data_IF_465679523027
#
_entry.id   IF_465679523027
#
_cell.length_a   1.000
_cell.length_b   1.000
_cell.length_c   1.000
_cell.angle_alpha   90.00
_cell.angle_beta   90.00
_cell.angle_gamma   90.00
#
_symmetry.space_group_name_H-M   'P 1'
#
loop_
_entity.id
_entity.type
_entity.pdbx_description
1 polymer ?
#
# COMPACT_ATOMS: atom_id res chain seq x y z
N UNK A 1 -29.54 -23.96 62.56
CA UNK A 1 -29.98 -23.86 60.95
C UNK A 1 -29.40 -22.59 60.29
N UNK A 2 -28.31 -22.36 59.37
CA UNK A 2 -28.01 -20.90 58.78
C UNK A 2 -29.00 -20.70 58.15
N UNK A 3 -29.67 -19.43 57.28
CA UNK A 3 -29.84 -19.20 55.72
C UNK A 3 -29.59 -17.46 55.89
N UNK A 4 -27.96 -17.42 55.24
CA UNK A 4 -27.33 -16.36 54.95
C UNK A 4 -28.19 -15.78 54.13
N UNK A 5 -27.94 -13.92 54.78
CA UNK A 5 -28.40 -12.88 53.56
C UNK A 5 -27.14 -12.71 53.03
N UNK A 6 -27.06 -13.06 51.79
CA UNK A 6 -26.13 -12.79 50.70
C UNK A 6 -26.34 -11.70 50.03
N UNK A 7 -25.92 -10.71 50.57
CA UNK A 7 -25.51 -9.54 49.62
C UNK A 7 -25.27 -9.62 48.57
N UNK A 8 -25.71 -9.00 47.40
CA UNK A 8 -25.61 -9.05 46.16
C UNK A 8 -24.34 -8.31 45.92
N UNK A 9 -23.37 -8.72 45.18
CA UNK A 9 -21.77 -7.49 44.93
C UNK A 9 -22.56 -6.44 44.19
N UNK A 10 -22.41 -4.80 44.12
CA UNK A 10 -22.99 -4.04 43.75
C UNK A 10 -21.79 -4.45 42.21
N UNK A 11 -22.92 -4.25 41.28
CA UNK A 11 -22.07 -4.57 40.00
C UNK A 11 -21.35 -2.88 39.86
N UNK A 12 -20.37 -3.13 39.67
CA UNK A 12 -19.46 -1.81 39.67
C UNK A 12 -20.06 -1.01 38.27
N UNK A 13 -19.20 -0.10 37.99
CA UNK A 13 -20.21 1.03 36.84
C UNK A 13 -19.65 0.28 35.50
N UNK A 14 -20.76 0.02 34.79
CA UNK A 14 -20.80 -0.81 32.91
C UNK A 14 -19.51 -0.08 32.56
N UNK A 15 -18.45 -1.05 32.57
CA UNK A 15 -16.80 -0.36 31.46
C UNK A 15 -17.75 0.41 31.02
N UNK A 16 -17.49 1.28 30.38
CA UNK A 16 -17.76 2.32 28.99
C UNK A 16 -17.07 1.69 27.68
N UNK A 17 -18.34 1.85 26.80
CA UNK A 17 -17.72 0.52 25.88
C UNK A 17 -16.03 1.70 25.62
N UNK A 18 -15.11 0.98 25.36
CA UNK A 18 -13.36 1.20 25.57
C UNK A 18 -13.69 1.92 23.97
N UNK A 19 -13.40 3.12 24.06
CA UNK A 19 -13.44 3.36 22.42
C UNK A 19 -11.95 3.05 22.04
N UNK A 20 -12.18 2.82 20.67
CA UNK A 20 -10.81 2.09 20.16
C UNK A 20 -9.35 3.28 20.28
N UNK A 21 -8.48 2.98 20.81
CA UNK A 21 -7.47 3.95 21.51
C UNK A 21 -7.16 4.34 19.44
N UNK A 22 -7.51 4.10 18.47
CA UNK A 22 -7.19 4.65 17.32
C UNK A 22 -7.71 5.98 17.37
N UNK A 23 -8.97 6.39 17.82
CA UNK A 23 -10.01 7.70 18.08
C UNK A 23 -9.50 8.68 18.63
N UNK A 24 -8.67 8.18 19.93
CA UNK A 24 -7.85 9.50 20.54
C UNK A 24 -6.63 9.51 20.17
N UNK A 25 -6.47 9.52 19.10
CA UNK A 25 -5.08 9.91 17.81
C UNK A 25 -5.35 10.92 16.94
N UNK A 26 -4.30 12.18 16.85
CA UNK A 26 -4.33 12.96 15.90
C UNK A 26 -4.13 12.57 14.58
N UNK A 27 -5.05 13.70 14.09
CA UNK A 27 -5.08 13.14 12.62
C UNK A 27 -4.23 13.30 11.87
N UNK A 28 -2.90 13.97 11.56
CA UNK A 28 -1.86 13.70 11.38
C UNK A 28 -1.01 12.49 12.03
N UNK A 29 -0.97 11.90 12.80
CA UNK A 29 -0.33 10.86 13.55
C UNK A 29 -0.91 9.54 12.77
N UNK A 30 -2.40 9.21 12.58
CA UNK A 30 -2.96 8.31 11.52
C UNK A 30 -2.63 8.46 10.48
N UNK A 31 -2.52 9.77 10.03
CA UNK A 31 -2.21 9.72 8.40
C UNK A 31 -0.73 9.24 8.12
N UNK A 32 0.12 9.38 9.02
CA UNK A 32 1.37 8.97 9.08
C UNK A 32 1.90 7.44 9.12
N UNK A 33 0.94 7.17 10.15
CA UNK A 33 0.48 5.50 10.19
C UNK A 33 0.60 5.01 9.11
N UNK A 34 -0.20 4.99 8.73
CA UNK A 34 -1.30 4.47 7.38
C UNK A 34 -0.03 4.74 6.54
N UNK A 35 0.43 5.93 6.10
CA UNK A 35 1.62 6.07 5.32
C UNK A 35 3.09 4.71 5.22
N UNK A 36 3.30 4.84 7.15
CA UNK A 36 4.56 4.27 7.11
C UNK A 36 4.03 2.77 6.80
N UNK A 37 2.99 2.57 7.09
CA UNK A 37 2.55 0.43 7.31
C UNK A 37 2.27 0.43 5.51
N UNK A 38 1.40 1.79 4.91
CA UNK A 38 1.69 1.01 3.43
C UNK A 38 2.75 1.14 2.88
N UNK A 39 4.20 1.84 3.09
CA UNK A 39 5.08 2.13 2.76
C UNK A 39 5.93 0.27 3.20
N UNK A 40 5.65 -0.26 4.31
CA UNK A 40 6.27 -1.30 4.09
C UNK A 40 5.73 -2.33 3.47
N UNK A 41 4.29 -2.52 3.72
CA UNK A 41 3.71 -3.57 2.70
C UNK A 41 3.87 -3.36 1.15
N UNK A 42 4.10 -2.06 0.48
CA UNK A 42 4.43 -1.95 -1.06
C UNK A 42 5.81 -2.36 -1.15
N UNK A 43 6.65 -2.21 -0.06
CA UNK A 43 7.94 -2.07 -0.10
C UNK A 43 8.22 -3.78 -0.03
N UNK A 44 7.79 -4.40 0.79
CA UNK A 44 7.68 -6.30 0.79
C UNK A 44 7.07 -6.61 -0.79
N UNK A 45 5.88 -6.41 -1.23
CA UNK A 45 5.36 -6.42 -2.43
C UNK A 45 6.75 -6.20 -3.60
N UNK A 46 7.33 -5.26 -3.95
CA UNK A 46 7.49 -4.63 -4.71
C UNK A 46 8.72 -5.63 -4.63
N UNK A 47 9.70 -5.85 -3.54
CA UNK A 47 11.34 -6.75 -3.15
C UNK A 47 10.60 -8.05 -3.53
N UNK A 48 9.58 -8.61 -2.85
CA UNK A 48 9.39 -10.02 -3.25
C UNK A 48 9.15 -10.92 -4.97
N UNK A 49 8.20 -9.58 -5.36
CA UNK A 49 8.19 -9.66 -6.73
C UNK A 49 9.77 -9.36 -7.55
N UNK A 50 10.42 -8.85 -7.29
CA UNK A 50 11.73 -8.58 -7.88
C UNK A 50 12.19 -9.68 -7.52
N UNK A 51 12.32 -9.97 -6.02
CA UNK A 51 13.24 -11.58 -6.27
C UNK A 51 12.07 -12.60 -6.82
N UNK A 52 11.57 -12.88 -7.08
CA UNK A 52 10.31 -13.86 -7.82
C UNK A 52 10.84 -13.39 -9.57
N UNK A 53 11.10 -12.49 -10.26
CA UNK A 53 10.87 -11.92 -11.42
C UNK A 53 12.90 -12.29 -11.39
N UNK A 54 13.55 -13.06 -10.92
CA UNK A 54 15.29 -13.29 -10.64
C UNK A 54 16.00 -12.14 -10.98
N UNK A 55 17.66 -12.58 -10.85
CA UNK A 55 18.16 -11.27 -11.08
C UNK A 55 18.80 -10.90 -12.56
N UNK A 56 18.59 -9.51 -11.82
CA UNK A 56 19.12 -8.35 -13.42
C UNK A 56 17.57 -8.61 -14.20
N UNK A 57 16.36 -8.60 -13.88
CA UNK A 57 15.40 -8.18 -14.27
C UNK A 57 14.31 -7.24 -13.85
N UNK A 58 15.29 -7.03 -12.69
CA UNK A 58 14.63 -5.03 -11.75
C UNK A 58 14.61 -4.14 -12.68
N UNK A 59 15.73 -3.57 -13.42
CA UNK A 59 16.29 -3.16 -14.71
C UNK A 59 15.15 -2.76 -15.23
N UNK A 60 14.16 -3.82 -15.84
CA UNK A 60 12.80 -3.37 -16.66
C UNK A 60 11.92 -2.58 -15.72
N UNK A 61 11.92 -3.17 -14.87
CA UNK A 61 10.71 -2.27 -13.77
C UNK A 61 11.09 -1.14 -13.25
N UNK A 62 12.44 -0.76 -12.83
CA UNK A 62 12.89 0.54 -12.29
C UNK A 62 13.99 0.49 -13.39
N UNK A 63 13.66 1.88 -13.72
CA UNK A 63 14.39 2.30 -15.10
C UNK A 63 15.53 3.48 -14.67
N UNK A 64 15.44 4.39 -13.43
CA UNK A 64 16.34 5.16 -12.86
C UNK A 64 16.19 5.25 -11.43
N UNK A 65 17.40 5.84 -10.98
CA UNK A 65 17.09 6.09 -9.74
C UNK A 65 16.07 7.00 -8.98
N UNK A 66 15.93 8.18 -9.61
CA UNK A 66 14.42 9.35 -9.66
C UNK A 66 13.28 8.57 -9.66
N UNK A 67 13.01 7.46 -10.98
CA UNK A 67 11.82 6.17 -11.17
C UNK A 67 11.81 5.29 -9.94
N UNK A 68 13.41 4.70 -9.55
CA UNK A 68 12.87 3.93 -8.07
C UNK A 68 12.14 4.94 -6.85
N UNK A 69 12.59 6.09 -6.50
CA UNK A 69 12.36 6.93 -5.35
C UNK A 69 10.59 7.09 -5.90
N UNK A 70 9.90 7.69 -7.14
CA UNK A 70 8.82 7.79 -7.30
C UNK A 70 7.70 6.72 -6.93
N UNK A 71 8.27 5.35 -7.53
CA UNK A 71 7.66 4.07 -7.23
C UNK A 71 7.36 3.75 -6.22
N UNK A 72 8.44 3.89 -4.78
CA UNK A 72 8.51 3.62 -4.13
C UNK A 72 7.73 5.42 -2.72
N UNK A 73 7.88 6.00 -3.63
CA UNK A 73 7.02 7.23 -2.49
C UNK A 73 5.68 7.36 -2.63
N UNK A 74 5.43 7.59 -4.11
CA UNK A 74 4.23 8.42 -4.73
C UNK A 74 2.76 7.28 -3.93
N UNK A 75 3.01 5.77 -4.02
CA UNK A 75 1.87 5.19 -3.66
C UNK A 75 1.76 5.31 -2.35
N UNK A 76 2.82 5.36 -1.34
CA UNK A 76 2.24 5.78 0.30
C UNK A 76 1.91 6.73 0.87
N UNK A 77 2.15 8.14 -0.14
CA UNK A 77 1.74 9.92 -0.16
C UNK A 77 0.03 9.62 -0.51
N UNK A 78 0.06 9.13 -1.79
CA UNK A 78 -1.10 9.39 -2.07
C UNK A 78 -2.50 8.79 -0.97
N UNK A 79 -1.77 6.99 -0.27
CA UNK A 79 -2.53 6.21 0.32
C UNK A 79 -2.71 7.14 1.59
N UNK A 80 -1.68 8.09 2.33
CA UNK A 80 -2.28 8.92 3.18
C UNK A 80 -2.53 9.96 3.05
N UNK A 81 -3.22 10.77 1.79
CA UNK A 81 -3.49 11.87 1.88
C UNK A 81 -5.21 11.04 1.54
N UNK A 82 -5.35 10.18 0.92
CA UNK A 82 -6.47 9.37 0.82
C UNK A 82 -7.01 8.98 2.17
N UNK A 83 -6.10 8.45 3.37
CA UNK A 83 -6.68 8.42 4.46
C UNK A 83 -7.25 9.33 5.51
N UNK A 84 -6.11 10.68 5.04
CA UNK A 84 -6.43 12.02 5.88
C UNK A 84 -8.15 12.39 5.46
N UNK A 85 -8.42 12.09 3.65
CA UNK A 85 -9.29 12.72 3.63
C UNK A 85 -10.67 11.99 4.11
N UNK A 86 -10.20 10.94 4.10
CA UNK A 86 -11.77 9.26 4.43
C UNK A 86 -11.71 9.65 6.05
N UNK A 87 -10.73 9.83 6.99
CA UNK A 87 -10.77 9.65 7.96
C UNK A 87 -12.06 9.52 8.68
N UNK A 88 -12.54 11.18 8.71
CA UNK A 88 -14.20 11.18 9.23
C UNK A 88 -14.82 10.09 9.20
N UNK A 89 -15.00 9.28 8.31
CA UNK A 89 -16.08 8.59 7.62
C UNK A 89 -15.93 7.55 7.99
N UNK A 90 -14.46 6.92 7.91
CA UNK A 90 -14.14 5.57 8.32
C UNK A 90 -14.53 5.32 9.39
N UNK A 91 -14.20 6.68 10.28
CA UNK A 91 -14.55 6.20 11.89
C UNK A 91 -15.40 5.78 12.21
N UNK A 92 -16.69 5.63 11.60
CA UNK A 92 -17.95 5.12 11.85
C UNK A 92 -18.56 3.68 11.76
N UNK A 93 -17.38 3.22 11.14
CA UNK A 93 -17.44 1.76 11.04
C UNK A 93 -16.58 0.88 11.81
N UNK A 94 -16.92 -0.56 12.12
CA UNK A 94 -15.84 -0.99 12.71
C UNK A 94 -14.58 -1.92 12.24
N UNK A 95 -13.03 -1.68 12.29
CA UNK A 95 -11.86 -1.65 12.18
C UNK A 95 -11.46 -2.33 10.99
N UNK A 96 -12.28 -4.00 10.87
CA UNK A 96 -11.92 -4.52 9.52
C UNK A 96 -12.85 -4.16 8.63
N UNK A 97 -13.66 -3.17 8.55
CA UNK A 97 -14.99 -2.72 7.81
C UNK A 97 -13.83 -1.51 7.11
N UNK A 98 -13.44 -0.53 8.38
CA UNK A 98 -12.44 0.45 8.00
C UNK A 98 -11.35 -0.48 6.82
N UNK A 99 -10.83 -1.33 6.96
CA UNK A 99 -9.60 -1.53 6.33
C UNK A 99 -10.11 -1.64 5.09
N UNK A 100 -11.56 -2.54 4.62
CA UNK A 100 -11.98 -2.88 3.54
C UNK A 100 -12.43 -1.96 2.56
N UNK A 101 -13.05 -0.94 3.29
CA UNK A 101 -13.60 -0.22 2.90
C UNK A 101 -12.65 1.20 2.14
N UNK A 102 -11.32 1.34 2.85
CA UNK A 102 -10.65 1.93 2.87
C UNK A 102 -9.49 1.28 1.74
N UNK A 103 -9.38 0.25 1.22
CA UNK A 103 -8.83 -0.47 0.27
C UNK A 103 -9.07 -0.33 -1.06
N UNK A 104 -11.23 -0.66 -0.72
CA UNK A 104 -11.83 -0.52 -2.04
C UNK A 104 -12.10 0.63 -2.48
N UNK A 105 -11.89 2.18 -1.58
CA UNK A 105 -11.67 3.47 -1.74
C UNK A 105 -10.35 4.34 -2.45
N UNK A 106 -9.10 3.64 -1.92
CA UNK A 106 -7.56 3.99 -2.54
C UNK A 106 -8.01 3.05 -4.22
N UNK A 107 -8.43 2.18 -4.39
CA UNK A 107 -8.65 1.96 -5.23
C UNK A 107 -9.08 2.72 -6.71
N UNK A 108 -10.33 2.91 -6.09
CA UNK A 108 -11.71 3.74 -6.80
C UNK A 108 -10.27 4.94 -7.19
N UNK A 109 -10.27 5.81 -6.00
CA UNK A 109 -9.28 6.54 -6.10
C UNK A 109 -8.20 6.70 -7.41
N UNK A 110 -7.25 5.58 -6.98
CA UNK A 110 -6.47 5.15 -8.11
C UNK A 110 -6.94 5.18 -9.85
N UNK A 111 -7.38 4.57 -9.95
CA UNK A 111 -7.87 3.91 -11.21
C UNK A 111 -9.04 5.66 -11.51
N UNK A 112 -9.63 6.26 -10.67
CA UNK A 112 -9.71 7.50 -11.30
C UNK A 112 -8.87 8.78 -11.72
N UNK A 113 -7.45 8.85 -11.12
CA UNK A 113 -6.49 9.46 -10.97
C UNK A 113 -5.70 8.95 -12.35
N UNK A 114 -5.83 7.76 -12.62
CA UNK A 114 -5.29 7.36 -13.81
C UNK A 114 -6.05 7.38 -14.86
N UNK A 115 -7.08 7.78 -15.03
CA UNK A 115 -8.41 8.12 -16.02
C UNK A 115 -8.11 8.99 -16.34
N UNK A 116 -8.38 10.07 -15.39
CA UNK A 116 -8.04 11.86 -15.58
C UNK A 116 -6.66 11.96 -15.80
N UNK A 117 -5.81 11.51 -15.34
CA UNK A 117 -4.15 11.77 -16.44
C UNK A 117 -4.12 11.12 -17.83
N UNK A 118 -4.55 10.26 -17.83
CA UNK A 118 -4.51 9.88 -19.53
C UNK A 118 -5.83 10.51 -20.05
N UNK A 119 -6.70 10.91 -19.86
CA UNK A 119 -7.89 12.09 -20.43
C UNK A 119 -7.01 13.28 -20.70
N UNK A 120 -6.01 13.87 -19.45
CA UNK A 120 -5.65 15.03 -19.89
C UNK A 120 -4.66 15.12 -20.63
N UNK A 121 -3.72 13.91 -20.83
CA UNK A 121 -2.86 13.51 -21.68
C UNK A 121 -2.92 13.44 -23.19
N UNK A 122 -4.19 12.95 -23.70
CA UNK A 122 -4.85 12.80 -24.87
C UNK A 122 -5.51 14.22 -25.46
N UNK A 123 -6.26 15.28 -24.54
CA UNK A 123 -6.27 16.53 -24.41
C UNK A 123 -4.95 17.09 -24.96
N UNK A 124 -4.49 16.68 -24.17
CA UNK A 124 -2.82 18.11 -24.45
C UNK A 124 -2.02 17.51 -25.75
N UNK A 125 -2.15 16.48 -26.35
CA UNK A 125 -1.82 15.74 -27.67
C UNK A 125 -2.13 15.54 -28.70
N UNK A 126 -3.93 16.14 -29.00
CA UNK A 126 -4.23 16.06 -30.08
C UNK A 126 -5.73 16.68 -29.84
N UNK A 127 -5.80 17.91 -30.80
CA UNK A 127 -7.04 18.48 -30.58
C UNK A 127 -8.68 17.63 -30.87
N UNK A 128 -8.99 16.35 -30.28
CA UNK A 128 -10.03 15.52 -30.45
C UNK A 128 -10.91 16.73 -30.26
N UNK A 129 -12.07 16.30 -31.42
CA UNK A 129 -13.62 16.33 -30.61
C UNK A 129 -14.13 15.40 -29.80
N UNK A 130 -15.00 16.06 -28.46
CA UNK A 130 -14.94 15.27 -27.67
C UNK A 130 -16.40 13.98 -27.52
N UNK A 131 -16.55 14.06 -28.80
CA UNK A 131 -17.28 13.15 -29.39
C UNK A 131 -16.90 11.77 -30.20
N UNK A 132 -16.18 11.32 -30.67
CA UNK A 132 -15.57 10.52 -31.27
C UNK A 132 -13.86 9.60 -31.70
N UNK A 133 -13.18 10.73 -30.94
CA UNK A 133 -11.81 10.12 -31.31
C UNK A 133 -11.23 10.18 -29.97
N UNK A 134 -11.11 10.69 -28.72
CA UNK A 134 -10.20 10.45 -27.46
C UNK A 134 -10.81 9.26 -26.71
N UNK A 135 -11.76 8.83 -27.10
CA UNK A 135 -12.57 7.53 -26.05
C UNK A 135 -12.15 5.95 -26.07
N UNK A 136 -11.38 5.35 -27.38
CA UNK A 136 -10.92 4.06 -27.35
C UNK A 136 -10.18 3.70 -26.86
N UNK A 137 -9.19 4.76 -27.09
CA UNK A 137 -7.52 4.65 -26.06
C UNK A 137 -7.52 4.89 -24.51
N UNK A 138 -8.74 6.00 -24.50
CA UNK A 138 -8.55 6.14 -22.37
C UNK A 138 -9.59 4.98 -22.05
N UNK A 139 -10.54 4.34 -22.84
CA UNK A 139 -11.32 2.92 -21.66
C UNK A 139 -10.07 1.62 -21.57
N UNK A 140 -9.50 1.78 -23.10
CA UNK A 140 -8.50 0.48 -22.96
C UNK A 140 -7.67 0.76 -21.58
N UNK A 141 -6.81 2.24 -21.48
CA UNK A 141 -5.88 2.57 -20.81
C UNK A 141 -6.72 2.23 -18.96
N UNK A 142 -8.00 2.49 -18.96
CA UNK A 142 -8.51 2.77 -18.01
C UNK A 142 -8.58 1.13 -17.47
N UNK A 143 -9.21 0.36 -18.37
CA UNK A 143 -9.09 -0.64 -18.14
C UNK A 143 -7.61 -1.53 -17.73
N UNK A 144 -6.82 -1.55 -18.47
CA UNK A 144 -5.58 -1.87 -17.99
C UNK A 144 -5.04 -1.65 -16.78
N UNK A 145 -5.47 0.20 -16.43
CA UNK A 145 -4.94 0.54 -15.28
C UNK A 145 -6.01 -0.40 -13.72
N UNK A 146 -6.90 -0.46 -14.09
CA UNK A 146 -7.76 -1.08 -13.36
C UNK A 146 -7.37 -2.72 -12.78
N UNK A 147 -7.20 -3.20 -13.65
CA UNK A 147 -6.26 -4.66 -13.74
C UNK A 147 -4.88 -4.58 -12.72
N UNK A 148 -4.34 -3.45 -13.37
CA UNK A 148 -2.87 -3.43 -12.59
C UNK A 148 -2.79 -2.88 -11.23
N UNK A 149 -3.93 -2.06 -10.86
CA UNK A 149 -4.04 -1.59 -9.74
C UNK A 149 -4.74 -2.22 -8.32
N UNK A 150 -5.29 -3.56 -8.83
CA UNK A 150 -6.02 -4.58 -7.84
C UNK A 150 -5.44 -5.08 -6.98
N UNK A 151 -4.13 -5.15 -6.57
CA UNK A 151 -3.56 -5.82 -5.51
C UNK A 151 -3.06 -4.59 -4.81
N UNK A 152 -2.95 -2.90 -5.30
CA UNK A 152 -3.13 -2.02 -4.70
C UNK A 152 -4.62 -2.34 -3.49
N UNK A 153 -5.67 -2.39 -3.74
CA UNK A 153 -6.64 -3.10 -2.34
C UNK A 153 -6.36 -3.49 -1.39
N UNK A 154 -5.40 -4.66 -1.83
CA UNK A 154 -4.84 -5.82 -0.54
C UNK A 154 -3.86 -4.69 0.52
N UNK A 155 -3.57 -3.76 -0.36
CA UNK A 155 -1.83 -3.35 0.18
C UNK A 155 -2.19 -2.18 0.61
N UNK A 156 -3.28 -1.41 0.32
CA UNK A 156 -4.09 -0.28 1.03
C UNK A 156 -4.90 -0.75 2.11
N UNK A 157 -5.86 -1.78 2.29
CA UNK A 157 -6.50 -2.29 2.81
C UNK A 157 -5.94 -2.90 4.68
N UNK A 158 -4.43 -3.52 4.53
CA UNK A 158 -3.66 -4.28 5.09
C UNK A 158 -2.81 -2.87 5.63
N UNK A 159 -2.40 -2.47 4.85
CA UNK A 159 -1.24 -1.02 5.29
C UNK A 159 -2.27 0.22 6.57
N UNK A 160 -3.88 -0.17 6.24
CA UNK A 160 -4.79 0.50 7.31
C UNK A 160 -5.27 -0.59 8.60
N UNK A 161 -5.16 -1.64 7.93
CA UNK A 161 -5.40 -2.29 9.16
C UNK A 161 -4.23 -2.49 9.84
N UNK A 162 -3.26 -2.41 9.61
CA UNK A 162 -1.87 -2.42 10.77
C UNK A 162 -1.83 -0.94 11.20
N UNK A 163 -2.11 -0.01 10.42
CA UNK A 163 -2.02 1.34 11.21
C UNK A 163 -3.06 1.28 12.15
N UNK A 164 -4.53 0.84 12.17
CA UNK A 164 -4.97 0.69 13.38
C UNK A 164 -4.73 -0.34 14.06
N UNK A 165 -4.51 -1.77 14.18
CA UNK A 165 -3.54 -2.04 14.89
C UNK A 165 -2.52 -1.48 15.85
N UNK A 166 -1.47 -0.35 15.42
CA UNK A 166 -0.27 0.51 16.20
C UNK A 166 -0.50 0.67 17.10
N UNK A 167 -1.83 1.61 17.49
CA UNK A 167 -1.86 2.06 18.45
C UNK A 167 -2.04 1.39 19.90
N UNK A 168 -2.02 -0.14 19.69
CA UNK A 168 -2.30 -1.08 20.73
C UNK A 168 -0.62 -1.54 21.19
N UNK A 169 -0.29 -1.92 22.12
CA UNK A 169 0.78 -2.73 22.64
C UNK A 169 1.05 -3.99 21.95
N UNK A 170 0.64 -4.51 21.63
CA UNK A 170 0.84 -5.88 20.37
C UNK A 170 1.02 -5.37 18.97
N UNK A 171 0.08 -4.42 18.95
CA UNK A 171 0.06 -3.66 17.41
C UNK A 171 1.70 -3.40 16.80
N UNK A 172 2.26 -2.18 18.13
CA UNK A 172 3.43 -1.64 17.84
C UNK A 172 4.41 -2.79 17.36
N UNK A 173 4.78 -4.41 18.23
CA UNK A 173 5.05 -5.37 18.25
C UNK A 173 4.88 -5.73 16.44
N UNK A 174 3.62 -6.22 15.84
CA UNK A 174 3.37 -5.76 14.30
C UNK A 174 4.79 -4.56 13.22
N UNK A 175 4.29 -3.76 14.30
CA UNK A 175 5.03 -2.43 13.03
C UNK A 175 6.45 -3.11 13.17
N UNK A 176 6.82 -3.64 14.04
CA UNK A 176 8.36 -3.60 14.27
C UNK A 176 8.85 -5.18 13.37
N UNK A 177 8.21 -6.15 13.66
CA UNK A 177 7.73 -7.59 12.66
C UNK A 177 7.84 -6.40 11.13
N UNK A 178 6.80 -5.78 10.72
CA UNK A 178 6.64 -4.97 9.53
C UNK A 178 7.94 -4.78 8.61
N UNK A 179 8.42 -3.58 9.68
CA UNK A 179 9.79 -3.35 9.47
C UNK A 179 11.15 -4.15 9.25
N UNK A 180 11.06 -4.81 10.20
CA UNK A 180 12.09 -6.14 10.40
C UNK A 180 12.03 -7.00 8.77
N UNK A 181 10.93 -6.93 8.12
CA UNK A 181 10.33 -7.62 7.39
C UNK A 181 10.79 -6.65 5.91
N UNK A 182 10.42 -5.67 6.04
CA UNK A 182 10.49 -5.00 4.82
C UNK A 182 12.22 -4.61 4.74
N UNK A 183 13.53 -4.85 5.88
CA UNK A 183 14.55 -4.74 5.76
C UNK A 183 15.26 -5.69 5.22
N UNK A 184 14.71 -7.13 5.59
CA UNK A 184 14.89 -7.88 5.24
C UNK A 184 14.86 -8.07 3.82
N UNK A 185 13.92 -8.32 2.97
CA UNK A 185 13.54 -7.91 1.71
C UNK A 185 14.51 -6.78 0.86
N UNK A 186 14.72 -5.56 1.76
CA UNK A 186 15.67 -4.92 0.82
C UNK A 186 16.82 -5.26 0.89
N UNK A 187 17.47 -6.16 2.19
CA UNK A 187 18.84 -6.93 2.39
C UNK A 187 18.87 -8.10 1.03
N UNK A 188 17.70 -8.63 0.78
CA UNK A 188 17.67 -9.81 -0.11
C UNK A 188 17.69 -8.97 -1.71
N UNK A 189 16.81 -8.38 -2.04
CA UNK A 189 17.30 -7.43 -3.29
C UNK A 189 18.58 -6.78 -3.68
N UNK A 190 19.00 -6.50 -1.92
CA UNK A 190 20.55 -5.86 -2.18
C UNK A 190 21.31 -7.08 -2.85
N UNK A 191 21.68 -8.42 -2.47
CA UNK A 191 22.57 -8.99 -2.15
C UNK A 191 21.99 -9.87 -3.74
N UNK A 192 20.91 -9.81 -4.48
CA UNK A 192 20.25 -10.47 -5.67
C UNK A 192 20.94 -9.43 -6.38
N UNK A 193 20.73 -7.97 -6.49
CA UNK A 193 21.19 -7.33 -7.30
C UNK A 193 22.88 -7.12 -7.48
N UNK A 194 23.31 -7.47 -6.39
CA UNK A 194 25.31 -7.11 -5.92
C UNK A 194 25.62 -8.52 -6.53
N UNK A 195 25.00 -9.43 -6.27
CA UNK A 195 25.88 -11.27 -6.23
C UNK A 195 26.00 -11.41 -7.49
N UNK A 196 25.56 -10.75 -9.06
CA UNK A 196 25.82 -11.04 -10.20
C UNK A 196 27.24 -9.92 -10.50
N UNK A 197 27.26 -8.66 -9.35
CA UNK A 197 28.73 -7.81 -9.63
C UNK A 197 29.67 -8.77 -9.23
N UNK A 198 29.86 -9.35 -7.96
CA UNK A 198 30.78 -10.08 -7.48
C UNK A 198 31.01 -11.17 -8.00
N UNK A 199 29.86 -12.19 -8.49
CA UNK A 199 30.31 -13.60 -8.92
C UNK A 199 31.07 -13.42 -10.54
N UNK A 200 31.21 -12.25 -11.08
CA UNK A 200 32.17 -12.95 -11.99
C UNK A 200 30.78 -13.39 -13.36
N UNK A 201 29.10 -13.32 -13.34
CA UNK A 201 28.67 -13.90 -13.99
C UNK A 201 27.64 -12.55 -15.06
N UNK A 202 27.62 -11.69 -15.13
CA UNK A 202 27.58 -10.85 -15.88
C UNK A 202 28.87 -10.30 -16.75
N UNK A 203 29.15 -10.20 -17.64
CA UNK A 203 30.14 -9.76 -18.46
C UNK A 203 30.20 -8.27 -18.27
N UNK A 204 31.47 -7.79 -18.34
CA UNK A 204 32.18 -6.30 -18.02
C UNK A 204 31.34 -5.66 -19.54
N UNK A 205 30.46 -6.45 -20.33
CA UNK A 205 29.73 -5.56 -21.64
C UNK A 205 28.05 -5.69 -21.04
N UNK A 206 27.65 -4.52 -20.74
CA UNK A 206 26.36 -4.20 -20.43
C UNK A 206 25.05 -4.23 -21.76
N UNK A 207 25.46 -5.95 -21.87
CA UNK A 207 24.40 -6.48 -22.90
C UNK A 207 23.01 -7.37 -22.23
N UNK A 208 21.99 -6.87 -22.50
CA UNK A 208 20.72 -7.66 -21.69
C UNK A 208 20.97 -9.12 -22.08
N UNK A 209 20.51 -9.73 -21.10
CA UNK A 209 20.16 -11.10 -21.95
C UNK A 209 19.78 -11.82 -23.57
N UNK A 210 20.64 -12.11 -24.25
CA UNK A 210 19.59 -12.61 -25.01
C UNK A 210 18.54 -12.82 -25.09
N UNK A 211 17.48 -12.57 -26.22
CA UNK A 211 15.99 -12.69 -25.95
C UNK A 211 15.88 -14.76 -25.68
N UNK A 212 15.45 -15.18 -25.09
CA UNK A 212 15.40 -16.38 -24.95
C UNK A 212 14.55 -16.70 -26.19
N UNK A 213 14.57 -16.24 -27.16
CA UNK A 213 13.74 -16.56 -28.45
C UNK A 213 14.32 -16.49 -29.79
N UNK A 214 15.90 -16.55 -29.49
CA UNK A 214 16.65 -17.24 -30.84
C UNK A 214 17.11 -18.85 -30.46
#
# INVERSE_FOLDING_TARGET
MATGGGAEPARGPAAEPREHPWLSTGRLSRAARVAAYTLCVWAIWIGVSLILLGPGQGFWVISSPGFALAVLAVPPVFIAVVAAALQRWLTQFVPFTQSLLFGGATYVAAVLAAAILSLVAAIGAQPCSPGDACAPGVWFDIGVAAFMFLPAILIAGIGYGLALASVTARGTQVFVGALAATLLVAVAVAVTAIAPLIGGGYGATGQPPGSVWE
#
